data_IF_611757410595
#
_entry.id   IF_611757410595
#
_cell.length_a   1.000
_cell.length_b   1.000
_cell.length_c   1.000
_cell.angle_alpha   90.00
_cell.angle_beta   90.00
_cell.angle_gamma   90.00
#
_symmetry.space_group_name_H-M   'P 1'
#
loop_
_entity.id
_entity.type
_entity.pdbx_description
1 polymer ?
#
# COMPACT_ATOMS: atom_id res chain seq x y z
N UNK A 1 13.83 -4.73 10.50
CA UNK A 1 13.85 -5.14 8.79
C UNK A 1 14.96 -3.28 8.69
N UNK A 2 15.90 -3.88 7.19
CA UNK A 2 17.10 -3.16 7.27
C UNK A 2 17.42 -3.00 5.96
N UNK A 3 18.08 -2.43 5.14
CA UNK A 3 18.25 -2.62 3.50
C UNK A 3 19.18 -4.20 3.16
N UNK A 4 19.48 -5.12 4.25
CA UNK A 4 19.82 -6.35 3.54
C UNK A 4 18.85 -7.21 3.39
N UNK A 5 17.97 -6.75 4.56
CA UNK A 5 16.52 -7.88 4.37
C UNK A 5 15.40 -7.43 3.41
N UNK A 6 15.31 -6.02 2.74
CA UNK A 6 15.20 -5.85 1.34
C UNK A 6 15.54 -5.88 0.22
N UNK A 7 16.85 -6.20 0.13
CA UNK A 7 17.85 -6.45 -1.33
C UNK A 7 17.14 -8.33 -1.35
N UNK A 8 17.64 -8.90 -0.10
CA UNK A 8 17.22 -10.33 -0.31
C UNK A 8 15.25 -10.56 -0.91
N UNK A 9 14.67 -9.71 -0.48
CA UNK A 9 13.16 -9.37 -1.15
C UNK A 9 13.12 -9.22 -2.66
N UNK A 10 14.11 -7.85 -2.95
CA UNK A 10 14.47 -7.43 -4.14
C UNK A 10 14.62 -8.74 -5.49
N UNK A 11 16.18 -9.63 -4.52
CA UNK A 11 16.83 -10.50 -5.51
C UNK A 11 15.71 -11.49 -5.43
N UNK A 12 14.87 -12.17 -4.64
CA UNK A 12 13.47 -12.93 -5.03
C UNK A 12 12.31 -12.52 -6.02
N UNK A 13 11.96 -11.44 -6.03
CA UNK A 13 11.40 -10.73 -6.48
C UNK A 13 11.62 -10.63 -7.65
N UNK A 14 12.76 -10.38 -8.72
CA UNK A 14 13.61 -10.77 -9.85
C UNK A 14 14.05 -11.71 -10.34
N UNK A 15 14.32 -12.65 -9.36
CA UNK A 15 14.25 -14.13 -9.68
C UNK A 15 13.13 -14.87 -10.64
N UNK A 16 11.75 -14.25 -9.83
CA UNK A 16 10.08 -15.23 -9.31
C UNK A 16 9.64 -14.14 -10.94
N UNK A 17 9.95 -13.41 -11.57
CA UNK A 17 9.28 -12.09 -12.21
C UNK A 17 8.12 -11.33 -11.46
N UNK A 18 8.12 -11.48 -10.39
CA UNK A 18 7.40 -10.36 -9.39
C UNK A 18 7.32 -9.65 -9.78
N UNK A 19 6.87 -7.78 -10.27
CA UNK A 19 6.97 -6.72 -10.74
C UNK A 19 7.27 -5.75 -9.18
N UNK A 20 7.46 -6.17 -8.03
CA UNK A 20 6.76 -5.24 -6.98
C UNK A 20 7.22 -5.83 -5.86
N UNK A 21 7.82 -4.53 -4.74
CA UNK A 21 8.22 -5.10 -3.06
C UNK A 21 7.79 -4.34 -2.67
N UNK A 22 6.63 -4.39 -1.71
CA UNK A 22 5.94 -3.09 -0.86
C UNK A 22 6.93 -3.36 0.57
N UNK A 23 7.46 -2.19 0.46
CA UNK A 23 8.63 -1.75 1.81
C UNK A 23 7.22 -1.17 2.62
N UNK A 24 6.93 -2.46 3.94
CA UNK A 24 5.34 -2.25 4.38
C UNK A 24 5.70 -1.58 5.63
N UNK A 25 5.21 -0.95 6.64
CA UNK A 25 4.97 -0.06 8.01
C UNK A 25 6.35 -0.11 8.51
N UNK A 26 6.99 0.44 8.78
CA UNK A 26 8.22 0.91 9.45
C UNK A 26 9.74 1.15 8.71
N UNK A 27 9.63 1.65 7.59
CA UNK A 27 10.38 2.06 6.64
C UNK A 27 10.33 3.65 6.85
N UNK A 28 9.40 4.12 7.69
CA UNK A 28 9.07 5.61 8.07
C UNK A 28 9.18 5.56 9.16
N UNK A 29 9.63 6.71 9.91
CA UNK A 29 9.51 7.02 11.70
C UNK A 29 8.05 6.68 11.90
N UNK A 30 7.52 6.37 12.96
CA UNK A 30 6.25 5.70 13.27
C UNK A 30 5.78 6.65 14.12
N UNK A 31 4.18 6.81 14.46
CA UNK A 31 3.78 8.19 15.04
C UNK A 31 4.01 9.46 14.91
N UNK A 32 4.43 10.10 14.07
CA UNK A 32 4.77 11.41 13.67
C UNK A 32 4.05 11.92 12.59
N UNK A 33 3.15 10.97 11.77
CA UNK A 33 2.42 11.35 10.39
C UNK A 33 3.29 12.31 9.33
N UNK A 34 4.47 11.84 9.55
CA UNK A 34 5.34 12.33 8.51
C UNK A 34 6.37 11.39 7.36
N UNK A 35 6.22 11.43 6.25
CA UNK A 35 6.37 9.94 5.53
C UNK A 35 7.65 10.92 4.95
N UNK A 36 8.38 11.90 5.40
CA UNK A 36 10.12 12.38 4.69
C UNK A 36 10.98 12.08 5.73
N UNK A 37 10.53 11.28 7.29
CA UNK A 37 11.57 10.71 7.85
C UNK A 37 12.06 9.09 8.00
N UNK A 38 12.22 8.43 6.78
CA UNK A 38 13.06 7.86 6.94
C UNK A 38 13.86 7.33 8.18
N UNK A 39 13.84 6.37 8.60
CA UNK A 39 14.77 5.37 9.84
C UNK A 39 15.89 5.09 8.92
N UNK A 40 16.81 5.18 10.17
CA UNK A 40 18.11 5.32 10.41
C UNK A 40 18.90 3.72 9.43
N UNK A 41 18.16 2.45 9.65
CA UNK A 41 18.50 1.28 9.31
C UNK A 41 17.80 0.99 8.05
N UNK A 42 17.60 2.26 7.01
CA UNK A 42 16.77 2.23 5.53
C UNK A 42 17.24 3.46 5.00
N UNK A 43 18.52 3.03 3.57
CA UNK A 43 18.81 4.27 2.74
C UNK A 43 17.45 3.77 1.90
N UNK A 44 16.99 4.65 1.47
CA UNK A 44 15.71 4.05 0.53
C UNK A 44 16.52 4.69 -0.98
N UNK A 45 17.29 5.38 -1.45
CA UNK A 45 17.64 6.09 -2.40
C UNK A 45 18.35 4.67 -2.82
N UNK A 46 19.35 3.88 -2.06
CA UNK A 46 20.07 3.26 -2.85
C UNK A 46 19.20 1.79 -2.68
N UNK A 47 18.09 1.32 -1.93
CA UNK A 47 16.86 0.57 -2.51
C UNK A 47 16.50 0.47 -3.55
N UNK A 48 15.95 2.41 -4.13
CA UNK A 48 15.23 2.19 -5.54
C UNK A 48 15.96 1.79 -6.18
N UNK A 49 17.56 2.36 -6.25
CA UNK A 49 18.81 2.03 -7.63
C UNK A 49 18.79 0.69 -7.71
N UNK A 50 19.12 0.22 -6.59
CA UNK A 50 19.54 -1.65 -6.56
C UNK A 50 17.94 -2.29 -7.17
N UNK A 51 16.95 -2.05 -6.93
CA UNK A 51 15.56 -2.72 -7.37
C UNK A 51 15.74 -2.21 -8.83
N UNK A 52 15.54 -0.91 -9.08
CA UNK A 52 15.41 -1.13 -10.73
C UNK A 52 16.54 -1.55 -11.79
N UNK A 53 17.81 -1.64 -11.52
CA UNK A 53 18.56 -2.40 -12.00
C UNK A 53 18.65 -3.84 -11.94
N UNK A 54 17.73 -4.12 -11.11
CA UNK A 54 16.85 -5.90 -11.08
C UNK A 54 15.23 -5.86 -11.95
N UNK A 55 14.63 -4.46 -12.73
CA UNK A 55 13.46 -4.42 -12.86
C UNK A 55 12.86 -5.04 -11.91
N UNK A 56 12.80 -4.47 -11.04
CA UNK A 56 11.84 -4.31 -9.63
C UNK A 56 11.30 -3.08 -8.91
N UNK A 57 10.28 -2.62 -9.09
CA UNK A 57 9.38 -1.60 -8.73
C UNK A 57 9.62 -1.33 -6.97
N UNK A 58 9.49 -0.36 -6.15
CA UNK A 58 9.24 -0.44 -4.75
C UNK A 58 8.29 0.81 -4.55
N UNK A 59 7.42 -0.46 -3.83
CA UNK A 59 6.38 0.46 -3.25
C UNK A 59 6.14 0.99 -1.72
N UNK A 60 5.82 1.96 -1.46
CA UNK A 60 5.65 2.30 -0.13
C UNK A 60 4.40 2.23 0.62
N UNK A 61 5.11 2.22 2.15
CA UNK A 61 3.15 1.97 2.73
C UNK A 61 3.55 3.20 3.02
N UNK A 62 1.97 3.56 3.72
CA UNK A 62 1.52 5.23 4.03
C UNK A 62 0.61 5.38 5.02
N UNK A 63 0.48 5.25 6.21
CA UNK A 63 -1.19 5.58 6.49
C UNK A 63 -1.96 6.56 6.17
N UNK A 64 -2.71 6.75 6.63
CA UNK A 64 -4.13 7.56 6.31
C UNK A 64 -3.29 9.23 6.71
N UNK A 65 -3.80 8.90 7.88
CA UNK A 65 -3.63 10.56 8.02
C UNK A 65 -1.93 11.24 7.70
N UNK A 66 -1.04 10.43 7.60
CA UNK A 66 0.35 10.87 7.06
C UNK A 66 0.40 11.23 5.32
N UNK A 67 -0.66 10.43 4.79
CA UNK A 67 -1.17 10.83 2.90
C UNK A 67 -2.02 12.04 3.05
N UNK A 68 -2.77 12.11 4.14
CA UNK A 68 -4.08 12.98 4.16
C UNK A 68 -3.27 14.54 4.29
N UNK A 69 -2.05 14.21 5.17
CA UNK A 69 -1.40 16.02 5.35
C UNK A 69 -0.42 16.31 4.21
N UNK A 70 -0.30 15.85 3.71
CA UNK A 70 0.46 16.23 2.60
C UNK A 70 0.66 15.71 0.92
N UNK A 71 -0.50 15.26 0.39
CA UNK A 71 -0.09 14.10 -0.32
C UNK A 71 0.53 14.37 -1.50
N UNK A 72 0.65 15.54 -1.82
CA UNK A 72 1.13 15.84 -3.42
C UNK A 72 2.04 16.33 -2.89
N UNK A 73 2.98 16.64 -2.26
CA UNK A 73 4.52 16.70 -2.08
C UNK A 73 5.01 15.17 -1.72
N UNK A 74 4.09 14.21 -1.15
CA UNK A 74 4.93 13.33 -1.02
C UNK A 74 4.98 12.42 -2.40
N UNK A 75 3.51 12.40 -3.09
CA UNK A 75 3.46 11.70 -4.44
C UNK A 75 4.84 12.28 -5.09
N UNK A 76 4.93 13.51 -5.27
CA UNK A 76 5.83 14.54 -5.98
C UNK A 76 7.41 13.47 -5.36
N UNK A 77 7.66 14.26 -4.29
CA UNK A 77 9.08 13.78 -3.78
C UNK A 77 9.35 11.93 -3.55
N UNK A 78 8.51 11.18 -3.99
CA UNK A 78 8.71 10.05 -4.56
C UNK A 78 8.62 9.57 -5.90
N UNK A 79 7.97 10.34 -6.11
CA UNK A 79 8.13 9.71 -7.71
C UNK A 79 9.04 10.35 -8.49
N UNK A 80 9.46 11.09 -7.88
CA UNK A 80 10.85 11.95 -8.06
C UNK A 80 12.04 10.68 -8.09
N UNK A 81 11.93 10.07 -6.50
CA UNK A 81 12.81 9.37 -6.59
C UNK A 81 12.88 8.05 -7.17
N UNK A 82 11.88 7.82 -7.91
CA UNK A 82 11.57 6.63 -8.66
C UNK A 82 10.70 5.67 -7.70
N UNK A 83 9.99 5.70 -6.96
CA UNK A 83 8.99 4.99 -6.14
C UNK A 83 7.73 4.87 -6.87
N UNK A 84 6.92 3.85 -7.26
CA UNK A 84 6.01 3.43 -7.98
C UNK A 84 4.70 3.60 -7.73
N UNK A 85 4.77 3.71 -6.42
CA UNK A 85 3.35 3.60 -5.94
C UNK A 85 3.39 3.51 -4.41
N UNK A 86 1.95 3.59 -3.57
CA UNK A 86 1.89 3.69 -2.21
C UNK A 86 0.40 2.58 -1.84
N UNK A 87 0.72 1.74 -0.36
CA UNK A 87 0.32 0.85 0.04
C UNK A 87 -0.58 2.03 1.04
N UNK A 88 -1.75 2.61 0.83
CA UNK A 88 -2.51 3.46 1.65
C UNK A 88 -3.52 2.44 2.83
N UNK A 89 -3.01 2.75 3.90
CA UNK A 89 -3.60 1.97 5.15
C UNK A 89 -4.07 2.52 6.48
N UNK A 90 -4.80 1.76 6.61
CA UNK A 90 -5.45 2.78 8.21
C UNK A 90 -6.55 3.61 7.84
N UNK A 91 -7.19 3.66 7.03
CA UNK A 91 -8.73 4.61 6.73
C UNK A 91 -10.07 3.86 7.32
N UNK A 92 -10.33 2.99 7.83
CA UNK A 92 -11.00 2.16 8.31
C UNK A 92 -12.84 2.93 8.80
N UNK A 93 -12.83 3.52 7.59
CA UNK A 93 -14.28 4.63 7.34
C UNK A 93 -14.42 4.42 6.06
N UNK A 94 -15.60 4.88 6.07
CA UNK A 94 -16.22 4.85 4.71
C UNK A 94 -17.47 6.13 4.77
N UNK A 95 -17.33 7.27 5.52
CA UNK A 95 -17.85 8.23 5.61
C UNK A 95 -16.75 9.45 4.37
N UNK A 96 -18.13 10.64 4.18
CA UNK A 96 -17.63 11.30 3.07
C UNK A 96 -16.83 11.64 2.84
N UNK A 97 -15.95 12.15 4.39
CA UNK A 97 -14.21 12.71 3.95
C UNK A 97 -13.60 11.90 3.68
N UNK A 98 -13.57 10.16 3.83
CA UNK A 98 -12.27 9.42 3.64
C UNK A 98 -12.83 8.84 2.08
N UNK A 99 -14.04 9.18 1.65
CA UNK A 99 -14.31 8.56 0.63
C UNK A 99 -13.88 9.41 -0.43
N UNK A 100 -14.00 10.95 -0.21
CA UNK A 100 -13.33 11.70 -1.32
C UNK A 100 -12.09 11.82 -1.13
N UNK A 101 -11.40 11.40 -0.26
CA UNK A 101 -9.89 11.31 -0.19
C UNK A 101 -9.32 10.05 -1.40
N UNK A 102 -10.45 8.84 -1.23
CA UNK A 102 -9.70 8.03 -1.65
C UNK A 102 -10.03 8.42 -3.11
N UNK A 103 -10.58 9.55 -3.83
CA UNK A 103 -10.79 9.91 -5.28
C UNK A 103 -9.32 11.12 -5.51
N UNK A 104 -9.33 11.94 -4.45
CA UNK A 104 -8.34 12.67 -4.82
C UNK A 104 -6.98 11.92 -4.37
N UNK A 105 -6.77 11.04 -3.88
CA UNK A 105 -5.55 9.99 -3.76
C UNK A 105 -5.15 10.04 -4.83
N UNK A 106 -6.25 9.44 -5.95
CA UNK A 106 -6.64 8.33 -7.21
C UNK A 106 -6.07 9.30 -7.69
N UNK A 107 -6.23 10.40 -7.83
CA UNK A 107 -6.29 11.55 -8.90
C UNK A 107 -4.73 12.07 -8.72
N UNK A 108 -4.53 12.35 -7.71
CA UNK A 108 -2.60 13.23 -6.96
C UNK A 108 -1.79 12.08 -7.61
N UNK A 109 -1.91 10.76 -7.36
CA UNK A 109 -0.92 9.50 -7.71
C UNK A 109 -1.08 9.51 -9.00
N UNK A 110 -1.82 9.55 -10.27
CA UNK A 110 -1.86 9.45 -11.78
C UNK A 110 -1.02 11.13 -12.18
N UNK A 111 -1.03 11.78 -11.41
CA UNK A 111 -0.52 13.14 -11.70
C UNK A 111 1.07 12.63 -11.93
N UNK A 112 1.40 11.58 -11.02
CA UNK A 112 3.09 11.65 -10.66
C UNK A 112 2.97 9.70 -11.19
N UNK A 113 2.20 9.00 -12.09
CA UNK A 113 2.64 8.07 -12.41
C UNK A 113 2.55 6.85 -11.52
N UNK A 114 1.52 7.51 -10.49
CA UNK A 114 2.07 5.92 -9.35
C UNK A 114 0.72 5.43 -9.33
N UNK A 115 0.54 4.14 -8.64
CA UNK A 115 -0.56 3.65 -8.50
C UNK A 115 -0.71 2.98 -7.19
N UNK A 116 -1.64 2.86 -6.85
CA UNK A 116 -2.09 2.90 -5.09
C UNK A 116 -2.94 1.46 -4.99
N UNK A 117 -2.55 1.19 -3.50
CA UNK A 117 -2.97 -0.06 -2.98
C UNK A 117 -3.85 0.40 -1.65
N UNK A 118 -5.20 0.29 -1.99
CA UNK A 118 -5.81 0.60 -0.30
C UNK A 118 -6.03 -0.51 0.39
N UNK A 119 -5.40 -0.57 1.73
CA UNK A 119 -6.07 -1.20 2.56
C UNK A 119 -6.50 -0.85 4.01
N UNK A 120 -6.76 -1.46 4.91
CA UNK A 120 -8.09 -0.92 5.86
C UNK A 120 -9.45 -0.39 5.06
N UNK A 121 -9.74 -0.26 4.10
CA UNK A 121 -10.15 0.09 2.74
C UNK A 121 -11.89 -0.19 3.28
N UNK A 122 -12.46 0.49 2.59
CA UNK A 122 -13.80 0.08 2.47
C UNK A 122 -14.03 -0.70 1.23
N UNK A 123 -15.41 -1.33 0.94
CA UNK A 123 -15.45 -2.18 -0.41
C UNK A 123 -15.70 -1.08 -1.73
N UNK A 124 -14.74 -2.00 -2.64
CA UNK A 124 -14.75 -0.58 -3.67
C UNK A 124 -16.33 -1.09 -4.47
N UNK A 125 -16.47 0.27 -5.38
CA UNK A 125 -18.11 0.76 -5.82
C UNK A 125 -17.55 1.09 -7.21
N UNK A 126 -16.43 0.29 -7.81
CA UNK A 126 -16.13 1.00 -9.31
C UNK A 126 -15.30 1.55 -8.97
N UNK A 127 -14.59 2.01 -8.61
CA UNK A 127 -13.42 3.54 -8.89
C UNK A 127 -12.16 2.66 -9.60
N UNK A 128 -11.63 1.82 -9.58
CA UNK A 128 -10.87 1.11 -10.57
C UNK A 128 -10.94 0.93 -11.75
N UNK A 129 -12.29 1.21 -12.45
CA UNK A 129 -12.95 1.94 -13.36
C UNK A 129 -12.54 2.78 -13.93
N UNK A 130 -12.84 3.95 -13.45
CA UNK A 130 -12.53 5.42 -13.25
C UNK A 130 -10.98 5.46 -13.18
N UNK A 131 -9.76 5.06 -12.07
CA UNK A 131 -9.33 5.59 -12.59
C UNK A 131 -8.30 4.01 -11.89
N UNK A 132 -8.02 3.65 -13.00
CA UNK A 132 -7.03 2.50 -13.39
C UNK A 132 -5.53 2.06 -12.39
N UNK A 133 -5.19 3.29 -12.22
CA UNK A 133 -3.76 3.13 -11.08
C UNK A 133 -4.39 3.21 -9.96
N UNK A 134 -5.51 2.21 -9.60
CA UNK A 134 -6.05 1.95 -7.94
C UNK A 134 -5.75 0.19 -8.69
N UNK A 135 -4.92 -0.40 -8.22
CA UNK A 135 -5.11 -1.46 -8.06
C UNK A 135 -5.81 -2.65 -7.60
N UNK A 136 -6.03 -2.19 -5.99
CA UNK A 136 -6.75 -3.07 -5.51
C UNK A 136 -6.91 -2.22 -4.30
N UNK A 137 -8.10 -2.88 -3.86
CA UNK A 137 -8.58 -2.38 -2.15
C UNK A 137 -8.68 -3.88 -1.20
N UNK A 138 -8.54 -3.37 0.28
CA UNK A 138 -8.47 -4.93 0.95
C UNK A 138 -10.17 -4.70 1.82
N UNK A 139 -10.95 -4.20 0.92
CA UNK A 139 -12.11 -4.37 1.43
C UNK A 139 -12.91 -5.67 2.33
N UNK A 140 -11.77 -6.44 2.70
CA UNK A 140 -12.21 -7.44 3.35
C UNK A 140 -11.63 -7.58 4.63
N UNK A 141 -12.09 -8.58 5.58
CA UNK A 141 -11.40 -9.14 6.97
C UNK A 141 -11.07 -10.22 6.10
N UNK A 142 -9.48 -9.86 5.66
CA UNK A 142 -8.59 -11.41 5.61
C UNK A 142 -8.08 -12.50 6.85
N UNK A 143 -7.49 -12.88 6.37
CA UNK A 143 -6.58 -14.35 7.03
C UNK A 143 -6.03 -13.73 8.35
N UNK A 144 -5.39 -12.31 7.83
CA UNK A 144 -4.55 -11.88 9.12
C UNK A 144 -4.94 -11.69 10.06
N UNK A 145 -6.50 -11.28 10.12
CA UNK A 145 -7.46 -11.38 11.16
C UNK A 145 -7.32 -12.31 12.05
N UNK A 146 -6.75 -13.35 11.63
CA UNK A 146 -6.53 -14.90 12.65
C UNK A 146 -5.91 -14.54 13.82
N UNK A 147 -4.86 -13.51 13.91
CA UNK A 147 -4.31 -13.03 14.68
C UNK A 147 -4.52 -12.71 15.79
N UNK A 148 -5.65 -12.16 15.58
CA UNK A 148 -6.47 -11.07 16.73
C UNK A 148 -7.95 -11.60 17.07
N UNK A 149 -8.86 -12.59 16.22
CA UNK A 149 -9.72 -13.09 16.36
C UNK A 149 -10.14 -14.15 17.95
N UNK A 150 -10.91 -14.49 18.24
CA UNK A 150 -10.73 -15.67 18.91
C UNK A 150 -11.20 -16.78 18.45
N UNK A 151 -10.39 -17.75 19.23
CA UNK A 151 -10.68 -19.48 18.52
C UNK A 151 -11.57 -20.10 18.37
N UNK A 152 -13.11 -19.29 18.69
CA UNK A 152 -14.55 -19.42 18.99
C UNK A 152 -14.89 -19.12 17.77
N UNK A 153 -14.60 -18.22 16.53
CA UNK A 153 -15.13 -17.23 15.55
C UNK A 153 -15.06 -18.57 14.30
N UNK A 154 -15.96 -18.64 13.59
CA UNK A 154 -15.88 -19.74 12.33
C UNK A 154 -15.00 -18.86 11.12
N UNK A 155 -13.58 -19.13 11.06
CA UNK A 155 -12.94 -18.34 10.42
C UNK A 155 -12.95 -19.46 8.57
N UNK A 156 -13.33 -20.58 9.03
CA UNK A 156 -12.87 -21.19 7.89
C UNK A 156 -14.94 -21.07 6.95
N UNK A 157 -15.99 -21.11 7.70
CA UNK A 157 -16.87 -20.32 6.66
C UNK A 157 -16.82 -19.48 6.37
N UNK A 158 -16.44 -18.26 6.84
CA UNK A 158 -15.76 -17.13 6.37
C UNK A 158 -15.03 -17.23 5.49
N UNK A 159 -13.94 -17.52 5.33
CA UNK A 159 -13.14 -17.55 4.36
C UNK A 159 -13.49 -17.93 2.78
N UNK A 160 -14.51 -19.45 2.99
CA UNK A 160 -15.02 -19.60 1.81
C UNK A 160 -16.53 -18.75 1.43
N UNK A 161 -17.10 -18.07 2.29
CA UNK A 161 -18.10 -17.87 1.38
C UNK A 161 -17.97 -15.85 1.24
N UNK A 162 -16.79 -15.14 2.18
CA UNK A 162 -16.52 -14.10 1.33
C UNK A 162 -16.28 -13.41 -0.11
N UNK A 163 -15.87 -14.64 -0.79
CA UNK A 163 -15.69 -14.38 -2.08
C UNK A 163 -16.88 -14.37 -2.56
N UNK A 164 -18.06 -14.84 -2.51
CA UNK A 164 -19.43 -14.77 -3.19
C UNK A 164 -20.00 -13.62 -2.71
N UNK A 165 -19.53 -12.61 -1.73
CA UNK A 165 -20.38 -11.23 -1.10
C UNK A 165 -19.19 -10.45 -1.98
N UNK A 166 -17.73 -10.66 -2.28
CA UNK A 166 -17.21 -9.36 -2.56
C UNK A 166 -16.55 -9.60 -4.03
N UNK A 167 -16.97 -10.30 -4.94
CA UNK A 167 -16.81 -11.09 -6.28
C UNK A 167 -17.42 -10.52 -7.06
N UNK A 168 -18.85 -10.47 -6.55
CA UNK A 168 -19.97 -9.87 -7.56
C UNK A 168 -20.13 -8.15 -7.28
N UNK A 169 -19.33 -7.82 -7.27
CA UNK A 169 -19.41 -6.00 -7.43
C UNK A 169 -18.97 -5.37 -7.73
#
# INVERSE_FOLDING_TARGET
>A
INNDTYKFYIDFASKNNIEYVILDEGWAVNKQADLFQVVEEIDLEALVEYATAKNVGIVLWAGYYAMERDMENVCRHYSEMGIKGFKVDFMDRDDQKVVNFYYDMAETAAKYKMFIDFHGAYKPTGMCRTYPNVLNFEGVWGLEQAKWIPNSYDLVTYEVTIPFIRQVA
#
